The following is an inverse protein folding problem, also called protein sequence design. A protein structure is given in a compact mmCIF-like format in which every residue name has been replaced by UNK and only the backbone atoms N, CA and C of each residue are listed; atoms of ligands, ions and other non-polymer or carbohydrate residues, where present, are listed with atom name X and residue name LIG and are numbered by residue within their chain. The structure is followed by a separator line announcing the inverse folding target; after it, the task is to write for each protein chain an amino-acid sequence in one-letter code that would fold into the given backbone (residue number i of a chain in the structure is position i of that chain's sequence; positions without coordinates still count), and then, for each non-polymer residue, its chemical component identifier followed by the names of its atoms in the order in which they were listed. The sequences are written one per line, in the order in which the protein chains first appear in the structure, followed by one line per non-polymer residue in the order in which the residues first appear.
data_IF_326004028563
#
_entry.id   IF_326004028563
#
_cell.length_a   1.000
_cell.length_b   1.000
_cell.length_c   1.000
_cell.angle_alpha   90.00
_cell.angle_beta   90.00
_cell.angle_gamma   90.00
#
_symmetry.space_group_name_H-M   'P 1'
#
loop_
_entity.id
_entity.type
_entity.pdbx_description
1 polymer ?
#
# COMPACT_ATOMS: atom_id res chain seq x y z
N UNK A 1 -6.11 19.70 4.20
CA UNK A 1 -6.82 20.36 5.90
C UNK A 1 -6.48 19.76 7.22
N UNK A 2 -5.34 18.89 7.07
CA UNK A 2 -4.39 18.77 8.13
C UNK A 2 -4.95 17.62 8.73
N UNK A 3 -5.67 16.95 8.39
CA UNK A 3 -6.21 15.45 9.23
C UNK A 3 -5.52 14.14 8.74
N UNK A 4 -4.81 14.06 7.64
CA UNK A 4 -3.32 12.89 6.91
C UNK A 4 -2.35 13.54 7.19
N UNK A 5 -1.48 12.82 7.21
CA UNK A 5 -0.06 12.75 7.47
C UNK A 5 0.74 12.44 5.76
N UNK A 6 1.50 13.10 4.97
CA UNK A 6 2.14 12.91 3.72
C UNK A 6 2.73 11.58 4.53
N UNK A 7 2.84 10.42 4.02
CA UNK A 7 3.78 9.46 3.92
C UNK A 7 3.92 7.96 2.96
N UNK A 8 5.19 7.42 3.12
CA UNK A 8 4.86 6.06 2.23
C UNK A 8 4.11 4.90 3.48
N UNK A 9 3.68 4.09 2.55
CA UNK A 9 3.23 2.79 3.69
C UNK A 9 4.22 2.17 4.21
N UNK A 10 4.36 2.73 5.25
CA UNK A 10 5.29 1.90 6.54
C UNK A 10 4.52 1.53 7.71
N UNK A 11 5.41 0.91 9.22
CA UNK A 11 4.54 0.97 10.00
C UNK A 11 4.32 2.19 10.78
N UNK A 12 3.22 2.24 11.68
CA UNK A 12 2.63 3.41 12.30
C UNK A 12 3.67 3.94 13.03
N UNK A 13 3.44 5.43 13.67
CA UNK A 13 4.36 5.58 14.80
C UNK A 13 4.26 5.15 15.80
N UNK A 14 3.62 5.06 16.25
CA UNK A 14 2.93 4.29 17.75
C UNK A 14 3.46 2.86 17.75
N UNK A 15 4.05 2.20 16.64
CA UNK A 15 4.43 1.14 16.40
C UNK A 15 5.87 0.59 16.96
N UNK A 16 6.26 -0.22 17.59
CA UNK A 16 7.61 -0.51 17.92
C UNK A 16 8.53 -1.18 16.87
N UNK A 17 8.03 -0.70 15.47
CA UNK A 17 8.91 -1.25 14.32
C UNK A 17 8.87 0.13 13.38
N UNK A 18 8.18 1.26 13.85
CA UNK A 18 8.21 2.18 13.39
C UNK A 18 9.81 2.42 12.57
N UNK A 19 9.54 3.02 10.93
CA UNK A 19 10.91 3.00 10.57
C UNK A 19 10.76 4.19 9.30
N UNK A 20 11.65 5.49 10.60
CA UNK A 20 11.31 7.29 9.51
C UNK A 20 12.09 7.02 8.37
N UNK A 21 12.80 6.26 7.87
CA UNK A 21 13.90 6.44 6.52
C UNK A 21 12.26 5.90 5.56
N UNK A 22 11.81 4.76 5.76
CA UNK A 22 10.87 4.69 4.90
C UNK A 22 9.43 5.03 4.58
N UNK A 23 9.05 5.42 6.44
CA UNK A 23 7.97 6.61 6.21
C UNK A 23 8.06 8.13 5.14
N UNK A 24 9.07 8.75 5.62
CA UNK A 24 9.57 9.57 4.72
C UNK A 24 10.30 9.87 3.36
N UNK A 25 10.20 8.54 2.88
CA UNK A 25 10.65 8.24 1.48
C UNK A 25 9.99 9.30 0.31
N UNK A 26 10.54 9.73 -0.07
CA UNK A 26 10.45 10.44 -1.62
C UNK A 26 8.44 11.26 -1.49
N UNK A 27 8.22 11.93 -0.03
CA UNK A 27 7.60 12.32 0.29
C UNK A 27 7.03 13.73 -0.26
N UNK A 28 7.87 14.44 -0.91
CA UNK A 28 7.95 16.14 -1.45
C UNK A 28 7.28 16.01 -2.35
N UNK A 29 6.31 16.90 -2.64
CA UNK A 29 6.14 17.59 -3.74
C UNK A 29 6.67 18.17 -4.42
N UNK A 30 7.57 17.96 -5.75
CA UNK A 30 8.61 18.14 -6.38
C UNK A 30 8.49 17.79 -7.94
N UNK A 31 7.82 18.28 -8.73
CA UNK A 31 7.67 18.16 -10.06
C UNK A 31 8.45 18.40 -10.70
N UNK A 32 10.29 19.50 -10.77
CA UNK A 32 11.04 19.30 -10.93
C UNK A 32 11.88 18.42 -11.09
N UNK A 33 12.28 17.37 -10.10
CA UNK A 33 13.00 16.62 -9.88
C UNK A 33 12.46 15.29 -9.92
N UNK A 34 10.71 15.35 -10.36
CA UNK A 34 10.21 14.23 -11.07
C UNK A 34 10.43 14.25 -12.42
N UNK A 35 10.42 15.17 -13.30
CA UNK A 35 10.94 15.59 -14.77
C UNK A 35 12.14 15.24 -14.76
N UNK A 36 12.84 15.17 -13.93
CA UNK A 36 14.27 14.97 -14.05
C UNK A 36 14.69 13.82 -14.22
N UNK A 37 14.19 13.30 -13.07
CA UNK A 37 14.29 11.57 -13.12
C UNK A 37 13.61 10.70 -14.07
N UNK A 38 12.35 11.24 -14.58
CA UNK A 38 11.58 10.65 -15.58
C UNK A 38 12.82 10.87 -17.33
N UNK A 39 13.22 12.34 -17.38
CA UNK A 39 14.03 12.92 -18.54
C UNK A 39 15.50 11.25 -18.42
N UNK A 40 16.17 10.91 -17.36
CA UNK A 40 17.35 10.00 -16.61
C UNK A 40 17.36 8.13 -16.94
N UNK A 41 15.51 8.35 -16.59
CA UNK A 41 15.37 6.47 -17.55
C UNK A 41 14.41 6.70 -19.02
N UNK A 42 15.22 7.74 -19.69
CA UNK A 42 14.91 8.42 -21.06
C UNK A 42 13.85 8.28 -21.37
N UNK A 43 12.57 8.99 -20.37
CA UNK A 43 11.19 9.29 -21.28
C UNK A 43 11.05 11.06 -21.25
N UNK A 44 11.83 10.90 -22.53
CA UNK A 44 12.54 12.26 -22.76
C UNK A 44 11.52 13.16 -23.43
N UNK A 45 11.03 12.15 -25.00
CA UNK A 45 9.96 12.54 -25.83
C UNK A 45 8.33 12.92 -25.81
N UNK A 46 8.10 13.84 -25.91
CA UNK A 46 6.66 14.43 -25.93
C UNK A 46 5.58 14.36 -27.19
N UNK A 47 4.01 13.78 -26.87
CA UNK A 47 3.14 14.01 -27.63
C UNK A 47 2.73 15.49 -28.05
N UNK A 48 2.00 15.45 -29.40
CA UNK A 48 1.25 16.82 -29.36
C UNK A 48 0.64 17.75 -28.17
N UNK A 49 -0.03 17.03 -27.10
CA UNK A 49 -0.93 17.28 -26.14
C UNK A 49 0.69 17.67 -25.04
N UNK A 50 1.35 17.31 -24.64
CA UNK A 50 3.00 17.64 -23.86
C UNK A 50 2.71 16.34 -22.73
N UNK A 51 2.38 15.38 -23.27
CA UNK A 51 2.38 13.37 -22.75
C UNK A 51 3.65 13.21 -23.19
N UNK A 52 4.32 12.48 -22.21
CA UNK A 52 5.56 11.44 -22.78
C UNK A 52 5.52 10.32 -22.96
N UNK A 53 6.55 9.75 -24.57
CA UNK A 53 6.46 8.48 -24.89
C UNK A 53 6.78 7.43 -24.45
N UNK A 54 6.24 6.24 -25.04
CA UNK A 54 7.65 5.36 -24.39
C UNK A 54 8.85 5.32 -25.15
N UNK A 55 9.89 5.03 -24.08
CA UNK A 55 11.44 4.89 -24.54
C UNK A 55 11.68 3.68 -25.58
N UNK A 56 10.91 2.62 -26.14
CA UNK A 56 11.00 1.71 -26.81
C UNK A 56 10.50 1.72 -28.23
N UNK A 57 11.03 2.92 -28.90
CA UNK A 57 11.02 3.43 -30.28
C UNK A 57 9.39 3.09 -30.74
N UNK A 58 8.46 2.97 -30.16
CA UNK A 58 7.34 3.22 -30.57
C UNK A 58 6.41 4.06 -31.36
N UNK A 59 7.01 5.36 -30.54
CA UNK A 59 6.48 6.69 -30.78
C UNK A 59 5.00 6.72 -29.79
N UNK A 60 4.57 5.80 -29.63
CA UNK A 60 3.39 5.84 -28.34
C UNK A 60 3.30 6.50 -27.50
N UNK A 61 2.24 7.44 -26.71
CA UNK A 61 2.05 8.20 -25.60
C UNK A 61 1.93 7.10 -24.36
N UNK A 62 3.10 6.91 -23.16
CA UNK A 62 3.08 6.50 -22.28
C UNK A 62 1.52 6.86 -21.15
N UNK A 63 0.71 5.59 -21.26
CA UNK A 63 -0.47 6.00 -20.83
C UNK A 63 -0.53 4.93 -19.56
N UNK A 64 -0.94 5.08 -18.71
CA UNK A 64 -1.42 4.38 -17.03
C UNK A 64 -2.89 4.03 -16.65
N UNK A 65 -3.07 2.74 -16.48
CA UNK A 65 -4.00 2.47 -15.60
C UNK A 65 -4.23 2.18 -14.91
N UNK A 66 -5.12 2.91 -13.67
CA UNK A 66 -5.27 2.65 -12.06
C UNK A 66 -6.27 2.32 -12.04
N UNK A 67 -6.66 0.81 -11.78
CA UNK A 67 -7.25 -0.06 -11.52
C UNK A 67 -7.89 0.20 -9.95
N UNK A 68 -9.16 0.15 -9.49
CA UNK A 68 -9.49 0.00 -7.67
C UNK A 68 -11.01 0.01 -7.45
N UNK A 69 -11.12 0.15 -6.28
CA UNK A 69 -12.49 -0.34 -5.69
C UNK A 69 -13.25 1.25 -5.05
N UNK A 70 -12.74 2.50 -5.52
CA UNK A 70 -12.83 3.39 -4.96
C UNK A 70 -13.88 4.17 -5.96
N UNK A 71 -15.58 3.67 -5.77
CA UNK A 71 -16.54 4.12 -6.51
C UNK A 71 -17.05 5.41 -7.35
N UNK A 72 -17.39 5.87 -8.04
CA UNK A 72 -17.64 6.94 -8.43
C UNK A 72 -18.23 8.02 -7.19
N UNK A 73 -18.00 9.63 -7.62
CA UNK A 73 -18.78 10.13 -6.61
C UNK A 73 -18.02 9.94 -5.10
N UNK A 74 -16.80 9.30 -4.51
CA UNK A 74 -16.63 9.09 -3.09
C UNK A 74 -15.06 9.91 -2.85
N UNK A 75 -15.21 10.34 -1.80
CA UNK A 75 -13.41 10.65 -1.34
C UNK A 75 -12.55 9.98 -2.01
N UNK A 76 -12.71 8.63 -1.84
CA UNK A 76 -11.60 7.70 -2.38
C UNK A 76 -11.30 7.74 -4.09
N UNK A 77 -12.12 8.40 -4.83
CA UNK A 77 -11.96 8.84 -6.21
C UNK A 77 -11.46 10.29 -6.37
N UNK A 78 -11.99 10.88 -5.46
CA UNK A 78 -11.26 12.44 -5.57
C UNK A 78 -9.80 12.28 -5.08
N UNK A 79 -9.10 11.50 -4.55
CA UNK A 79 -8.20 10.89 -4.31
C UNK A 79 -7.14 10.86 -5.29
N UNK A 80 -7.78 10.05 -5.98
CA UNK A 80 -7.24 9.36 -7.46
C UNK A 80 -6.96 10.38 -8.32
N UNK A 81 -8.45 10.69 -8.91
CA UNK A 81 -8.02 11.90 -9.97
C UNK A 81 -7.27 13.28 -9.24
N UNK A 82 -6.76 13.14 -8.26
CA UNK A 82 -5.95 14.28 -7.65
C UNK A 82 -4.62 13.66 -8.33
N UNK A 83 -4.24 12.92 -7.51
CA UNK A 83 -3.05 12.09 -8.29
C UNK A 83 -3.23 12.09 -9.66
N UNK A 84 -3.51 11.34 -10.52
CA UNK A 84 -3.83 11.96 -11.64
C UNK A 84 -3.39 13.22 -12.47
N UNK A 85 -3.93 14.02 -11.76
CA UNK A 85 -3.80 15.93 -12.00
C UNK A 85 -1.55 15.89 -12.27
N UNK A 86 -1.32 15.31 -10.75
CA UNK A 86 -0.19 15.71 -11.04
C UNK A 86 0.83 14.65 -11.60
N UNK A 87 0.32 13.75 -12.07
CA UNK A 87 0.90 12.43 -12.85
C UNK A 87 1.04 13.56 -14.21
N UNK A 88 -0.56 14.16 -14.75
CA UNK A 88 -0.47 14.95 -15.97
C UNK A 88 0.75 16.37 -15.55
N UNK A 89 0.73 16.89 -14.51
CA UNK A 89 1.19 17.91 -14.45
C UNK A 89 3.32 17.56 -14.75
N UNK A 90 3.66 16.12 -14.84
CA UNK A 90 5.02 15.99 -15.19
C UNK A 90 4.83 15.30 -16.46
N UNK A 91 3.86 15.51 -17.28
CA UNK A 91 3.53 14.33 -18.21
C UNK A 91 3.59 12.99 -18.29
N UNK A 92 2.88 12.35 -17.56
CA UNK A 92 2.72 11.19 -17.63
C UNK A 92 1.05 11.05 -17.36
N UNK A 93 0.41 10.37 -18.46
CA UNK A 93 -1.32 10.44 -18.99
C UNK A 93 -0.94 8.91 -18.09
N UNK A 94 -2.61 9.40 -17.43
CA UNK A 94 -3.25 8.53 -16.48
C UNK A 94 -4.55 8.32 -16.77
N UNK A 95 -5.37 6.80 -16.29
CA UNK A 95 -6.95 7.10 -16.07
C UNK A 95 -7.06 6.17 -14.98
N UNK A 96 -8.31 6.18 -14.48
CA UNK A 96 -8.40 5.55 -13.35
C UNK A 96 -9.93 4.92 -13.58
N UNK A 97 -10.15 3.54 -13.54
CA UNK A 97 -11.11 2.69 -13.70
C UNK A 97 -11.41 1.92 -12.30
N UNK A 98 -12.63 2.45 -11.95
CA UNK A 98 -13.46 1.62 -10.91
C UNK A 98 -13.72 -0.01 -11.28
N UNK A 99 -13.18 -0.45 -10.28
CA UNK A 99 -14.24 -2.21 -10.74
C UNK A 99 -14.57 -2.51 -8.91
N UNK A 100 -15.73 -3.84 -9.23
CA UNK A 100 -16.51 -3.92 -8.29
C UNK A 100 -15.27 -5.27 -7.64
N UNK A 101 -15.36 -5.42 -6.35
CA UNK A 101 -14.42 -5.92 -5.56
C UNK A 101 -14.41 -7.38 -6.23
N UNK A 102 -14.91 -8.36 -7.08
CA UNK A 102 -14.52 -9.44 -6.95
C UNK A 102 -14.17 -9.77 -8.39
N UNK A 103 -14.48 -8.61 -9.19
CA UNK A 103 -13.59 -8.64 -10.55
C UNK A 103 -12.05 -7.56 -10.01
N UNK A 104 -12.15 -6.92 -9.56
CA UNK A 104 -10.85 -5.91 -9.19
C UNK A 104 -9.45 -7.63 -8.49
N UNK A 105 -10.42 -8.31 -7.42
CA UNK A 105 -9.14 -9.23 -6.91
C UNK A 105 -8.95 -10.08 -7.60
N UNK A 106 -9.74 -10.37 -8.75
CA UNK A 106 -9.63 -11.77 -9.80
C UNK A 106 -8.65 -10.94 -10.24
N UNK A 107 -8.74 -9.86 -11.23
CA UNK A 107 -7.49 -8.76 -11.94
C UNK A 107 -6.10 -9.38 -11.31
N UNK A 108 -6.18 -8.63 -10.02
CA UNK A 108 -4.67 -8.70 -9.38
C UNK A 108 -4.42 -9.55 -9.62
N UNK A 109 -5.14 -10.72 -8.95
CA UNK A 109 -4.63 -12.47 -8.76
C UNK A 109 -4.38 -13.12 -9.97
N UNK A 110 -4.38 -12.42 -11.19
CA UNK A 110 -4.51 -13.35 -12.34
C UNK A 110 -3.20 -12.16 -13.02
N UNK A 111 -2.17 -11.10 -11.97
CA UNK A 111 -1.89 -10.50 -12.70
C UNK A 111 -1.89 -9.54 -13.74
N UNK A 112 -3.22 -8.94 -14.00
CA UNK A 112 -3.73 -8.44 -15.48
C UNK A 112 -4.07 -6.59 -15.27
N UNK A 113 -3.39 -6.15 -13.93
CA UNK A 113 -3.43 -4.58 -14.01
C UNK A 113 -2.34 -3.83 -13.96
N UNK A 114 -2.19 -3.22 -14.07
CA UNK A 114 -0.80 -2.19 -14.78
C UNK A 114 -0.84 -1.77 -13.12
N UNK A 115 -1.32 -1.24 -12.69
CA UNK A 115 -1.40 -0.01 -11.04
C UNK A 115 -2.64 -0.63 -10.18
N UNK A 116 -2.56 -1.50 -9.58
CA UNK A 116 -3.28 -1.74 -8.53
C UNK A 116 -3.61 -0.74 -7.25
N UNK A 117 -5.14 0.39 -7.14
CA UNK A 117 -5.52 1.06 -5.96
C UNK A 117 -5.95 0.49 -4.42
N UNK A 118 -5.39 0.33 -3.67
CA UNK A 118 -6.14 -0.03 -2.74
C UNK A 118 -5.71 0.72 -1.25
N UNK A 119 -6.53 0.39 -0.51
CA UNK A 119 -6.34 1.42 0.59
C UNK A 119 -5.13 0.45 1.80
N UNK A 120 -4.51 1.19 1.90
CA UNK A 120 -3.01 0.66 3.19
C UNK A 120 -3.44 1.24 4.52
N UNK A 121 -2.45 1.20 5.22
CA UNK A 121 -2.03 1.77 6.67
C UNK A 121 -2.67 1.39 7.72
N UNK A 122 -2.77 -0.19 7.86
CA UNK A 122 -3.03 -0.42 8.94
C UNK A 122 -2.94 -1.83 10.09
N UNK A 123 -0.68 -1.34 9.32
CA UNK A 123 -0.32 -3.13 10.17
C UNK A 123 0.63 -2.00 11.21
N UNK A 124 0.21 -2.41 12.44
CA UNK A 124 1.26 -2.19 13.74
C UNK A 124 2.59 -3.63 14.25
N UNK A 125 2.42 -4.15 13.86
CA UNK A 125 3.87 -5.61 13.55
C UNK A 125 3.80 -6.10 12.57
N UNK A 126 4.35 -5.85 11.54
CA UNK A 126 4.30 -6.13 9.70
C UNK A 126 5.46 -6.89 9.78
N UNK A 127 6.17 -7.10 10.98
CA UNK A 127 7.22 -8.85 11.15
C UNK A 127 6.16 -10.32 10.97
N UNK A 128 5.23 -9.71 11.79
CA UNK A 128 3.95 -10.54 12.09
C UNK A 128 2.78 -11.02 10.82
N UNK A 129 2.15 -9.35 9.92
CA UNK A 129 1.54 -9.27 8.92
C UNK A 129 2.24 -9.32 7.94
N UNK A 130 3.35 -9.64 7.33
CA UNK A 130 4.32 -9.37 6.52
C UNK A 130 4.04 -9.66 5.23
N UNK A 131 2.84 -10.15 4.53
CA UNK A 131 2.61 -10.69 3.20
C UNK A 131 2.61 -8.83 2.25
N UNK A 132 2.13 -7.82 3.14
CA UNK A 132 2.76 -6.58 2.23
C UNK A 132 4.07 -6.29 1.87
N UNK A 133 4.93 -6.39 2.77
CA UNK A 133 6.64 -6.06 2.89
C UNK A 133 7.26 -7.22 1.92
N UNK A 134 6.60 -8.69 1.92
CA UNK A 134 6.92 -9.50 0.98
C UNK A 134 6.73 -9.88 -0.16
N UNK A 135 5.72 -8.96 -0.69
CA UNK A 135 4.80 -9.14 -2.05
C UNK A 135 3.86 -10.22 -2.18
N UNK A 136 3.83 -11.12 -1.37
CA UNK A 136 3.18 -12.27 -1.37
C UNK A 136 1.01 -12.00 -0.75
N UNK A 137 1.00 -10.86 -1.02
CA UNK A 137 -0.39 -10.87 -0.25
C UNK A 137 -0.85 -10.81 -1.83
N UNK A 138 -1.90 -11.99 -2.15
CA UNK A 138 -2.82 -12.27 -2.97
C UNK A 138 -3.92 -10.51 -3.72
N UNK A 139 -4.47 -10.28 -2.95
CA UNK A 139 -5.14 -9.11 -2.85
C UNK A 139 -4.57 -7.71 -3.29
N UNK A 140 -3.39 -7.81 -2.81
CA UNK A 140 -2.66 -6.50 -3.09
C UNK A 140 -1.38 -6.16 -3.30
N UNK A 141 -1.00 -6.92 -4.16
CA UNK A 141 -0.03 -7.42 -4.45
C UNK A 141 1.03 -6.79 -5.37
N UNK A 142 2.03 -6.16 -4.88
CA UNK A 142 2.47 -5.31 -5.81
C UNK A 142 4.02 -6.00 -6.89
N UNK A 143 3.88 -7.40 -6.55
CA UNK A 143 4.86 -8.66 -6.65
C UNK A 143 3.92 -9.67 -7.79
N UNK A 144 2.45 -9.40 -8.07
CA UNK A 144 1.97 -10.28 -9.29
C UNK A 144 2.07 -11.48 -9.06
N UNK A 145 2.87 -12.01 -10.28
CA UNK A 145 3.24 -13.60 -10.40
C UNK A 145 4.23 -13.65 -9.79
N UNK A 146 4.95 -12.67 -9.16
CA UNK A 146 6.37 -13.49 -8.66
C UNK A 146 5.89 -13.84 -7.04
N UNK A 147 4.68 -13.33 -6.24
CA UNK A 147 4.20 -13.42 -5.18
C UNK A 147 3.31 -15.13 -5.59
N UNK A 148 2.65 -15.00 -6.15
CA UNK A 148 2.83 -16.26 -6.80
C UNK A 148 3.69 -17.35 -7.06
N UNK A 149 4.21 -17.44 -7.83
CA UNK A 149 5.59 -18.23 -7.84
C UNK A 149 5.68 -18.44 -6.61
N UNK A 150 6.29 -17.89 -5.57
CA UNK A 150 6.89 -17.84 -3.99
C UNK A 150 6.08 -18.44 -3.56
N UNK A 151 4.41 -18.86 -3.44
CA UNK A 151 3.52 -18.97 -2.50
C UNK A 151 3.63 -20.61 -3.23
N UNK A 152 3.69 -20.72 -4.27
CA UNK A 152 3.62 -21.98 -5.69
C UNK A 152 4.46 -21.92 -6.71
N UNK A 153 5.60 -22.71 -7.02
CA UNK A 153 6.27 -22.49 -7.98
C UNK A 153 5.65 -23.35 -8.91
N UNK A 154 4.38 -23.99 -8.81
CA UNK A 154 3.99 -24.67 -9.96
C UNK A 154 2.45 -24.27 -10.38
N UNK A 155 2.33 -23.31 -9.45
CA UNK A 155 0.87 -21.94 -10.01
C UNK A 155 1.37 -21.51 -11.91
N UNK A 156 0.30 -21.66 -12.54
CA UNK A 156 0.56 -21.24 -13.85
C UNK A 156 0.90 -19.79 -14.16
N UNK A 157 0.13 -19.08 -13.22
CA UNK A 157 0.01 -17.80 -13.37
C UNK A 157 1.36 -16.83 -12.45
N UNK A 158 2.12 -17.85 -12.28
CA UNK A 158 3.62 -17.63 -10.94
C UNK A 158 4.56 -17.39 -12.19
N UNK A 159 5.50 -16.33 -12.03
CA UNK A 159 6.58 -16.17 -12.57
C UNK A 159 7.92 -16.20 -11.57
N UNK A 160 8.81 -16.93 -11.67
CA UNK A 160 10.22 -16.64 -10.82
C UNK A 160 10.71 -15.24 -11.42
N UNK A 161 10.73 -14.22 -10.39
CA UNK A 161 11.65 -13.06 -10.78
C UNK A 161 13.00 -13.45 -10.73
N UNK A 162 14.14 -12.79 -11.73
CA UNK A 162 14.93 -12.29 -12.33
C UNK A 162 16.23 -12.80 -11.03
N UNK A 163 17.51 -13.42 -11.05
CA UNK A 163 17.82 -14.05 -9.90
C UNK A 163 18.19 -12.79 -9.14
N UNK A 164 18.56 -11.65 -9.61
CA UNK A 164 19.52 -10.47 -9.00
C UNK A 164 18.57 -9.19 -8.69
N UNK A 165 17.33 -9.62 -8.90
CA UNK A 165 15.97 -9.03 -8.11
C UNK A 165 16.18 -8.39 -7.06
N UNK A 166 16.00 -7.69 -6.20
CA UNK A 166 15.90 -7.20 -4.80
C UNK A 166 14.77 -8.54 -3.68
N UNK A 167 13.76 -8.40 -4.46
CA UNK A 167 12.58 -9.52 -3.98
C UNK A 167 13.06 -10.54 -3.75
N UNK A 168 14.44 -11.41 -4.23
CA UNK A 168 14.96 -12.88 -3.61
C UNK A 168 15.69 -12.18 -2.01
N UNK A 169 16.16 -11.14 -1.99
CA UNK A 169 16.53 -10.77 -1.12
C UNK A 169 15.85 -10.40 0.31
N UNK A 170 14.52 -9.78 0.24
CA UNK A 170 13.34 -9.73 1.41
C UNK A 170 13.09 -11.67 1.48
N UNK A 171 12.95 -12.25 0.81
CA UNK A 171 12.43 -13.26 0.75
C UNK A 171 13.01 -14.74 1.74
N UNK A 172 14.79 -14.37 1.36
CA UNK A 172 15.64 -14.37 1.83
C UNK A 172 15.65 -14.11 3.62
N UNK A 173 16.04 -13.10 3.70
CA UNK A 173 16.02 -11.82 4.84
C UNK A 173 14.71 -12.70 5.57
N UNK A 174 13.38 -12.54 5.00
CA UNK A 174 12.52 -13.21 5.68
C UNK A 174 12.42 -14.45 6.17
N UNK A 175 12.39 -15.28 5.38
CA UNK A 175 12.31 -16.93 5.59
C UNK A 175 13.45 -17.35 6.34
N UNK A 176 14.93 -16.94 5.64
CA UNK A 176 16.09 -17.70 6.62
C UNK A 176 16.87 -16.66 7.61
N UNK A 177 16.19 -15.79 7.90
CA UNK A 177 16.68 -14.91 9.13
C UNK A 177 15.05 -14.34 10.25
N UNK A 178 14.63 -13.89 9.77
CA UNK A 178 13.56 -13.36 10.32
C UNK A 178 12.67 -14.15 11.08
N UNK A 179 12.06 -15.36 10.25
CA UNK A 179 11.26 -16.33 10.98
C UNK A 179 11.90 -16.96 12.16
N UNK A 180 13.76 -17.17 11.58
CA UNK A 180 14.53 -18.43 13.01
C UNK A 180 14.39 -17.67 13.82
N UNK A 181 14.40 -16.29 13.97
CA UNK A 181 14.90 -15.12 15.23
C UNK A 181 14.25 -15.44 16.29
N UNK A 182 14.72 -16.17 17.18
CA UNK A 182 13.46 -16.46 18.58
C UNK A 182 13.83 -14.96 19.12
N UNK A 183 14.67 -14.07 19.54
CA UNK A 183 14.55 -13.12 19.96
C UNK A 183 13.62 -12.25 19.22
N UNK A 184 12.46 -11.20 19.64
CA UNK A 184 11.54 -10.24 19.23
C UNK A 184 12.67 -8.94 19.09
N UNK A 185 13.25 -8.34 20.00
CA UNK A 185 13.90 -7.18 19.51
C UNK A 185 15.02 -7.38 18.18
N UNK A 186 15.59 -8.46 18.09
CA UNK A 186 16.80 -9.27 17.29
C UNK A 186 15.88 -9.17 15.95
N UNK A 187 14.36 -9.58 15.79
CA UNK A 187 13.60 -10.15 14.60
C UNK A 187 13.07 -8.90 14.33
N UNK A 188 12.95 -7.89 15.16
CA UNK A 188 12.74 -6.55 14.72
C UNK A 188 13.60 -5.80 13.63
N UNK A 189 14.85 -5.49 13.88
CA UNK A 189 16.16 -5.39 13.57
C UNK A 189 16.50 -5.99 12.42
N UNK A 190 16.09 -7.31 12.34
CA UNK A 190 16.46 -8.18 10.94
C UNK A 190 15.64 -7.93 10.12
N UNK A 191 14.38 -7.52 10.18
CA UNK A 191 13.00 -6.72 9.48
C UNK A 191 13.07 -5.57 9.15
N UNK A 192 13.73 -4.68 9.64
CA UNK A 192 14.24 -3.33 9.11
C UNK A 192 14.94 -3.72 7.87
N UNK A 193 16.03 -4.31 7.55
CA UNK A 193 16.48 -4.49 6.80
C UNK A 193 15.65 -4.97 5.16
N UNK A 194 14.60 -5.16 5.57
CA UNK A 194 13.39 -5.51 4.36
C UNK A 194 12.65 -4.02 4.13
N UNK A 195 12.58 -3.18 5.29
CA UNK A 195 12.41 -1.54 4.96
C UNK A 195 12.75 -0.90 4.32
N UNK A 196 14.51 -1.19 4.59
CA UNK A 196 15.58 -0.28 3.75
C UNK A 196 15.26 -0.67 2.48
N UNK A 197 15.41 -1.93 2.21
CA UNK A 197 15.09 -2.16 0.64
C UNK A 197 13.69 -1.33 0.46
N UNK A 198 12.47 -1.64 1.05
CA UNK A 198 11.29 -0.54 0.71
C UNK A 198 11.47 0.73 0.51
N UNK A 199 12.57 1.29 1.09
CA UNK A 199 12.33 2.60 1.47
C UNK A 199 13.30 3.18 -0.04
N UNK A 200 14.04 1.89 -0.52
CA UNK A 200 14.96 2.44 -1.51
C UNK A 200 14.12 2.67 -2.92
N UNK A 201 13.65 1.19 -3.14
CA UNK A 201 12.56 0.63 -4.27
C UNK A 201 11.08 1.14 -4.30
N UNK A 202 10.70 1.53 -3.29
CA UNK A 202 9.11 1.88 -3.48
C UNK A 202 8.45 1.03 -4.22
N UNK A 203 8.26 -0.46 -4.24
CA UNK A 203 7.24 -0.78 -4.45
C UNK A 203 6.00 -0.65 -4.53
N UNK A 204 5.21 0.20 -3.60
CA UNK A 204 4.12 0.53 -2.66
C UNK A 204 4.06 2.23 -3.25
N UNK A 205 3.99 2.92 -3.99
CA UNK A 205 3.47 4.14 -3.60
C UNK A 205 2.29 4.56 -3.19
N UNK A 206 2.66 5.35 -1.79
CA UNK A 206 1.70 5.69 -0.56
C UNK A 206 2.16 7.38 -0.35
N UNK A 207 0.48 7.94 -0.35
CA UNK A 207 0.62 9.88 -0.40
C UNK A 207 0.42 9.99 0.52
N UNK A 208 -0.89 9.48 1.80
CA UNK A 208 -1.20 10.26 2.96
C UNK A 208 -1.63 8.72 3.88
N UNK A 209 -1.30 8.73 5.41
CA UNK A 209 -1.40 8.19 6.04
C UNK A 209 -2.03 8.61 7.61
N UNK A 210 -2.28 8.03 8.50
CA UNK A 210 -2.91 8.07 9.73
C UNK A 210 -3.99 9.20 9.58
N UNK A 211 -4.72 8.98 8.66
CA UNK A 211 -6.51 9.26 8.46
C UNK A 211 -6.92 9.45 9.45
N UNK A 212 -7.60 9.46 10.33
CA UNK A 212 -8.57 9.84 11.51
C UNK A 212 -10.22 8.90 10.89
N UNK A 213 -10.39 8.04 11.33
CA UNK A 213 -11.68 7.20 11.56
C UNK A 213 -12.70 7.77 12.07
N UNK A 214 -13.95 7.78 11.70
CA UNK A 214 -15.00 8.55 12.89
C UNK A 214 -15.68 7.29 13.39
N UNK A 215 -15.64 6.90 14.27
CA UNK A 215 -16.24 6.18 15.28
C UNK A 215 -17.67 6.67 16.02
N UNK A 216 -18.91 6.21 16.04
CA UNK A 216 -19.56 7.05 16.82
C UNK A 216 -20.50 5.79 17.46
N UNK A 217 -20.69 5.87 18.55
CA UNK A 217 -21.74 5.37 19.76
C UNK A 217 -22.54 5.66 20.45
N UNK A 218 -23.26 4.73 20.75
CA UNK A 218 -24.82 5.84 21.52
C UNK A 218 -23.92 6.29 22.86
N UNK A 219 -24.31 7.67 23.29
CA UNK A 219 -24.16 8.26 24.84
C UNK A 219 -23.72 7.72 25.80
N UNK A 220 -25.45 5.98 26.16
CA UNK A 220 -25.00 5.60 27.49
C UNK A 220 -24.40 4.39 26.72
N UNK A 221 -23.90 4.02 25.13
CA UNK A 221 -23.06 3.00 25.60
C UNK A 221 -22.14 2.94 26.48
N UNK A 222 -21.60 1.81 27.35
CA UNK A 222 -20.20 1.91 27.91
C UNK A 222 -19.08 0.71 27.78
N UNK A 223 -17.63 1.22 28.23
CA UNK A 223 -16.60 -0.33 27.77
C UNK A 223 -16.55 -0.22 26.51
N UNK A 224 -17.04 0.85 25.86
CA UNK A 224 -16.07 1.33 24.10
C UNK A 224 -14.64 2.25 24.79
N UNK A 225 -13.79 1.32 23.76
CA UNK A 225 -12.68 1.81 23.70
C UNK A 225 -12.57 3.55 22.92
N UNK A 226 -11.87 4.42 23.61
CA UNK A 226 -11.85 5.62 22.88
C UNK A 226 -10.39 6.32 23.49
N UNK A 227 -9.66 7.02 22.87
CA UNK A 227 -9.54 6.80 21.16
C UNK A 227 -9.38 5.13 20.79
N UNK A 228 -9.15 4.88 19.41
CA UNK A 228 -8.58 3.34 19.29
C UNK A 228 -7.57 3.53 18.52
N UNK A 229 -6.92 2.57 18.06
CA UNK A 229 -6.05 2.17 16.71
C UNK A 229 -6.92 1.20 15.83
N UNK A 230 -7.01 2.01 14.53
CA UNK A 230 -7.89 0.73 13.98
C UNK A 230 -6.37 0.13 12.68
N UNK A 231 -6.28 -0.89 13.58
CA UNK A 231 -5.34 -1.82 12.90
C UNK A 231 -5.78 -3.14 12.45
N UNK A 232 -4.77 -3.79 11.65
CA UNK A 232 -5.06 -5.58 11.36
C UNK A 232 -5.27 -5.95 12.75
N UNK A 233 -4.28 -5.76 13.80
CA UNK A 233 -3.80 -6.61 14.89
C UNK A 233 -5.04 -6.00 16.48
N UNK A 234 -5.65 -4.92 15.66
CA UNK A 234 -5.65 -4.22 17.11
C UNK A 234 -7.22 -3.37 16.24
N UNK A 235 -8.10 -3.46 16.87
CA UNK A 235 -9.95 -2.98 16.77
C UNK A 235 -10.22 -3.19 15.08
N UNK A 236 -10.35 -4.57 14.28
CA UNK A 236 -10.24 -4.16 13.01
C UNK A 236 -11.94 -4.84 13.39
N UNK A 237 -12.03 -6.15 13.45
CA UNK A 237 -13.43 -6.51 13.86
C UNK A 237 -13.45 -7.68 15.25
N UNK A 238 -12.46 -7.71 15.57
CA UNK A 238 -12.52 -9.37 16.51
C UNK A 238 -11.99 -8.61 18.25
N UNK A 239 -10.87 -7.89 17.87
CA UNK A 239 -10.20 -7.27 19.49
C UNK A 239 -11.38 -6.22 20.22
N UNK A 240 -12.30 -5.74 19.85
CA UNK A 240 -13.15 -4.82 20.41
C UNK A 240 -13.87 -5.39 20.95
N UNK A 241 -14.63 -6.72 21.22
CA UNK A 241 -15.07 -7.33 22.47
C UNK A 241 -16.62 -7.19 22.70
N UNK A 242 -17.03 -6.71 21.65
CA UNK A 242 -18.40 -5.74 21.54
C UNK A 242 -19.25 -6.71 22.78
N UNK A 243 -19.09 -7.67 23.06
CA UNK A 243 -19.74 -8.79 24.20
C UNK A 243 -19.47 -8.06 25.76
N UNK A 244 -18.43 -7.43 26.00
CA UNK A 244 -18.16 -6.56 26.43
C UNK A 244 -19.27 -4.80 27.04
N UNK A 245 -19.57 -4.48 26.06
CA UNK A 245 -20.21 -3.48 25.88
C UNK A 245 -21.75 -3.15 26.90
N UNK A 246 -21.81 -2.35 27.28
CA UNK A 246 -23.22 -3.02 28.03
C UNK A 246 -24.26 -1.17 28.18
N UNK A 247 -25.36 -1.30 28.03
CA UNK A 247 -26.30 0.14 28.13
C UNK A 247 -26.01 0.72 29.63
N UNK A 248 -25.69 1.75 30.14
CA UNK A 248 -25.75 2.47 31.49
C UNK A 248 -27.29 2.34 32.16
N UNK A 249 -28.10 2.19 31.32
CA UNK A 249 -29.43 2.13 31.37
C UNK A 249 -30.14 1.27 30.25
N UNK A 250 -30.16 -0.19 30.89
CA UNK A 250 -30.23 -1.33 29.61
C UNK A 250 -32.19 -1.12 29.65
N UNK A 251 -32.84 -0.48 31.13
CA UNK A 251 -34.51 -1.06 30.95
C UNK A 251 -35.08 0.24 29.75
N UNK A 252 -34.25 1.14 29.04
CA UNK A 252 -34.53 2.00 28.40
C UNK A 252 -34.04 1.78 26.87
N UNK A 253 -33.05 0.64 26.63
CA UNK A 253 -33.06 0.26 25.19
C UNK A 253 -33.34 -1.06 24.61
N UNK A 254 -34.81 -1.68 25.75
CA UNK A 254 -35.06 -2.76 25.04
C UNK A 254 -35.96 -2.84 23.75
#
# INVERSE_FOLDING_TARGET
DGLATPRQYSPMESCPQFYPKLSNAYIEYDPEEANRLLDEVGLTERDAEGFRKWNDGSGETLSLLIEGLRAPGTQGEDLVLMAIKYLADVGLKAAYKYDERSLYEERVVANETEIAYWGADRSMLPVYNHQQFTGINMQRNWAGAWGLWKNNPDDPNGEEPPDDHWIKEIWRIYWDEVLLEPDEQERFRLFEKILDIHAEEIPMVHFLGQMPSVGIKPRMMRNVPTPLTLTYEFGYTSTLYGHQYYWEDPENHV
#
